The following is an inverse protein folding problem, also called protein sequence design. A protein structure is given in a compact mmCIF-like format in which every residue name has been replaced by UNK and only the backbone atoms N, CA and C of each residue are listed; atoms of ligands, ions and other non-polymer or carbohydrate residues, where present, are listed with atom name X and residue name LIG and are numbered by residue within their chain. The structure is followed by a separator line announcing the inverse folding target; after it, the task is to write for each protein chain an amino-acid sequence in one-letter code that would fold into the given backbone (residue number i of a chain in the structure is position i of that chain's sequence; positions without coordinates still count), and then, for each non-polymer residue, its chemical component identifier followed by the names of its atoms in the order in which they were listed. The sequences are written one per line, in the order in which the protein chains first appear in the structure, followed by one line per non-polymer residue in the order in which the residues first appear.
data_IF_520251451028
#
_entry.id   IF_520251451028
#
_cell.length_a   1.000
_cell.length_b   1.000
_cell.length_c   1.000
_cell.angle_alpha   90.00
_cell.angle_beta   90.00
_cell.angle_gamma   90.00
#
_symmetry.space_group_name_H-M   'P 1'
#
loop_
_entity.id
_entity.type
_entity.pdbx_description
1 polymer ?
#
# COMPACT_ATOMS: atom_id res chain seq x y z
N UNK A 1 -16.86 13.12 -4.14
CA UNK A 1 -15.95 13.17 -4.36
C UNK A 1 -14.87 13.99 -3.13
N UNK A 2 -14.08 13.73 -3.01
CA UNK A 2 -12.78 14.28 -2.04
C UNK A 2 -12.55 15.33 -2.48
N UNK A 3 -12.33 16.62 -1.74
CA UNK A 3 -12.00 17.54 -2.18
C UNK A 3 -10.90 18.12 -2.36
N UNK A 4 -9.41 17.58 -2.95
CA UNK A 4 -7.97 17.73 -3.21
C UNK A 4 -7.39 18.74 -1.73
N UNK A 5 -8.16 19.88 -1.77
CA UNK A 5 -7.75 20.97 -1.10
C UNK A 5 -7.62 20.65 0.59
N UNK A 6 -8.89 19.53 1.39
CA UNK A 6 -9.24 19.09 2.05
C UNK A 6 -8.18 17.82 2.87
N UNK A 7 -7.45 17.17 1.51
CA UNK A 7 -6.62 16.29 1.40
C UNK A 7 -5.17 16.99 1.75
N UNK A 8 -4.95 17.68 1.01
CA UNK A 8 -3.53 18.17 1.26
C UNK A 8 -3.33 18.72 2.69
N UNK A 9 -4.46 19.41 3.32
CA UNK A 9 -4.46 19.78 4.87
C UNK A 9 -5.09 18.75 5.86
N UNK A 10 -5.28 18.08 4.89
CA UNK A 10 -5.40 16.53 6.15
C UNK A 10 -3.70 16.21 6.16
N UNK A 11 -3.43 15.75 5.15
CA UNK A 11 -1.67 15.52 4.57
C UNK A 11 -0.90 16.41 5.53
N UNK A 12 -0.85 18.15 5.68
CA UNK A 12 -0.18 18.67 6.15
C UNK A 12 -0.20 18.04 7.70
N UNK A 13 -1.29 18.46 8.45
CA UNK A 13 -1.34 18.57 9.59
C UNK A 13 -0.91 16.90 10.38
N UNK A 14 -1.41 15.69 9.42
CA UNK A 14 -0.79 14.39 9.94
C UNK A 14 1.24 14.93 9.91
N UNK A 15 1.39 15.39 8.80
CA UNK A 15 2.90 15.38 8.80
C UNK A 15 3.69 16.53 10.12
N UNK A 16 2.61 17.28 9.95
CA UNK A 16 3.47 18.62 11.47
C UNK A 16 3.27 17.86 13.16
N UNK A 17 2.36 16.60 12.65
CA UNK A 17 2.12 16.32 14.35
C UNK A 17 3.43 15.20 14.82
N UNK A 18 4.14 14.91 13.49
CA UNK A 18 5.47 14.06 13.47
C UNK A 18 6.80 14.93 13.29
N UNK A 19 6.58 16.34 13.20
CA UNK A 19 7.65 17.17 12.99
C UNK A 19 7.99 18.37 14.51
N UNK A 20 6.76 18.53 14.63
CA UNK A 20 6.37 19.42 16.32
C UNK A 20 6.30 19.26 17.37
N UNK A 21 7.31 18.00 17.83
CA UNK A 21 7.75 17.26 19.09
C UNK A 21 7.70 18.34 20.19
N UNK A 22 7.02 17.87 21.58
CA UNK A 22 6.95 19.18 22.55
C UNK A 22 7.87 18.69 23.21
N UNK A 23 9.12 17.39 23.58
CA UNK A 23 9.36 16.80 25.10
C UNK A 23 11.00 17.01 24.15
N UNK A 24 10.70 16.18 23.26
CA UNK A 24 12.01 16.55 21.91
C UNK A 24 12.15 16.95 20.70
N UNK A 25 13.11 18.33 20.47
CA UNK A 25 12.90 18.75 19.17
C UNK A 25 13.32 17.70 17.95
N UNK A 26 12.86 17.68 17.04
CA UNK A 26 13.12 16.74 15.64
C UNK A 26 11.94 15.85 14.67
N UNK A 27 12.67 15.47 13.50
CA UNK A 27 11.81 15.57 12.80
C UNK A 27 11.70 13.48 12.83
N UNK A 28 10.51 13.33 13.03
CA UNK A 28 10.40 11.71 13.58
C UNK A 28 9.42 11.34 12.46
N UNK A 29 10.33 11.23 11.49
CA UNK A 29 10.09 10.40 10.22
C UNK A 29 9.61 8.88 10.05
N UNK A 30 10.82 8.02 10.97
CA UNK A 30 11.26 6.82 11.51
C UNK A 30 9.48 6.74 12.06
N UNK A 31 8.96 7.74 12.71
CA UNK A 31 7.64 7.16 13.53
C UNK A 31 7.11 6.86 12.46
N UNK A 32 6.33 7.90 11.76
CA UNK A 32 5.27 7.93 10.88
C UNK A 32 5.47 6.70 9.96
N UNK A 33 6.34 6.01 9.47
CA UNK A 33 6.84 5.10 8.75
C UNK A 33 6.57 4.15 9.77
N UNK A 34 6.67 3.91 11.24
CA UNK A 34 6.63 3.01 11.46
C UNK A 34 4.64 2.76 11.86
N UNK A 35 4.04 3.95 11.92
CA UNK A 35 2.64 4.45 12.18
C UNK A 35 2.00 3.68 10.54
N UNK A 36 2.74 3.96 9.46
CA UNK A 36 2.03 3.15 8.26
C UNK A 36 2.23 1.79 8.12
N UNK A 37 3.25 0.86 8.76
CA UNK A 37 3.48 -0.18 8.94
C UNK A 37 2.61 -0.80 9.89
N UNK A 38 2.35 -0.12 11.14
CA UNK A 38 1.19 -0.85 11.81
C UNK A 38 -0.52 -0.45 11.67
N UNK A 39 -0.64 0.43 10.71
CA UNK A 39 -1.61 0.88 10.19
C UNK A 39 -2.16 -0.34 9.42
N UNK A 40 -1.17 -0.71 8.28
CA UNK A 40 -1.59 -1.90 7.41
C UNK A 40 -1.65 -3.33 8.11
N UNK A 41 -0.84 -3.31 9.08
CA UNK A 41 -0.76 -4.87 10.12
C UNK A 41 -2.40 -4.58 10.51
N UNK A 42 -2.61 -3.91 11.13
CA UNK A 42 -3.90 -3.56 11.19
C UNK A 42 -5.35 -4.20 11.00
N UNK A 43 -4.77 -3.68 9.62
CA UNK A 43 -5.79 -3.61 8.11
C UNK A 43 -6.22 -5.02 7.93
N UNK A 44 -4.53 -5.66 7.98
CA UNK A 44 -4.87 -7.40 7.76
C UNK A 44 -5.33 -8.10 9.01
N UNK A 45 -5.55 -7.84 10.17
CA UNK A 45 -6.01 -8.27 11.14
C UNK A 45 -7.74 -8.17 11.30
N UNK A 46 -8.21 -6.94 10.94
CA UNK A 46 -9.10 -6.35 10.94
C UNK A 46 -10.22 -7.02 9.88
N UNK A 47 -9.51 -7.34 8.44
CA UNK A 47 -10.33 -8.26 7.90
C UNK A 47 -10.75 -9.47 8.40
N UNK A 48 -10.29 -10.14 9.26
CA UNK A 48 -10.46 -11.63 10.22
C UNK A 48 -11.61 -11.39 10.71
N UNK A 49 -11.42 -10.45 11.92
CA UNK A 49 -12.73 -9.67 12.54
C UNK A 49 -14.11 -9.52 11.95
N UNK A 50 -14.01 -8.88 10.35
CA UNK A 50 -14.83 -7.77 9.78
C UNK A 50 -15.37 -9.59 9.06
N UNK A 51 -14.60 -10.34 9.11
CA UNK A 51 -15.60 -11.63 8.15
C UNK A 51 -16.03 -12.21 9.16
N UNK A 52 -15.36 -13.21 10.38
CA UNK A 52 -15.23 -13.73 11.60
C UNK A 52 -16.70 -13.89 12.04
N UNK A 53 -16.16 -12.14 12.97
CA UNK A 53 -17.22 -11.77 13.80
C UNK A 53 -18.59 -10.80 13.54
N UNK A 54 -17.90 -10.03 12.68
CA UNK A 54 -18.79 -9.03 12.13
C UNK A 54 -19.81 -9.25 11.28
N UNK A 55 -19.71 -10.20 10.41
CA UNK A 55 -20.81 -10.89 9.32
C UNK A 55 -20.28 -10.47 7.96
N UNK A 56 -19.67 -9.44 7.79
CA UNK A 56 -19.37 -8.73 6.88
C UNK A 56 -19.19 -9.09 5.36
N UNK A 57 -19.44 -8.83 4.27
CA UNK A 57 -19.26 -9.24 2.96
C UNK A 57 -17.82 -9.26 2.92
N UNK A 58 -17.46 -10.68 2.91
CA UNK A 58 -15.95 -10.81 2.47
C UNK A 58 -15.04 -10.72 0.85
N UNK A 59 -15.63 -11.32 0.16
CA UNK A 59 -15.20 -11.22 -1.46
C UNK A 59 -14.30 -9.69 -1.77
N UNK A 60 -15.14 -8.82 -1.65
CA UNK A 60 -14.69 -7.39 -2.05
C UNK A 60 -13.38 -6.88 -1.17
N UNK A 61 -13.46 -7.40 0.28
CA UNK A 61 -12.44 -7.04 1.52
C UNK A 61 -11.24 -7.47 0.99
N UNK A 62 -11.33 -9.11 0.75
CA UNK A 62 -9.84 -9.95 0.70
C UNK A 62 -9.42 -9.30 -0.82
N UNK A 63 -10.12 -8.96 -1.67
CA UNK A 63 -9.80 -8.50 -2.47
C UNK A 63 -8.86 -7.40 -2.84
N UNK A 64 -9.16 -6.14 -1.87
CA UNK A 64 -8.94 -4.87 -1.61
C UNK A 64 -7.42 -4.98 -1.11
N UNK A 65 -7.70 -6.08 -0.34
CA UNK A 65 -6.45 -6.91 1.06
C UNK A 65 -5.73 -7.14 -0.23
N UNK A 66 -5.57 -7.55 -0.78
CA UNK A 66 -4.36 -8.79 -1.53
C UNK A 66 -4.05 -7.52 -2.88
N UNK A 67 -4.53 -6.81 -3.12
CA UNK A 67 -4.32 -5.77 -4.43
C UNK A 67 -3.85 -4.47 -3.50
N UNK A 68 -5.18 -3.21 -3.25
CA UNK A 68 -4.89 -2.24 -2.93
C UNK A 68 -4.56 -1.47 -1.88
N UNK A 69 -4.45 -2.22 -0.89
CA UNK A 69 -3.86 -2.36 0.22
C UNK A 69 -2.48 -2.70 0.21
N UNK A 70 -2.19 -3.94 -0.20
CA UNK A 70 -1.02 -4.33 -0.36
C UNK A 70 -0.18 -3.47 -1.22
N UNK A 71 -0.68 -2.81 -2.48
CA UNK A 71 -0.19 -1.68 -2.77
C UNK A 71 0.18 -0.56 -2.00
N UNK A 72 -0.62 -0.32 -1.85
CA UNK A 72 -0.48 1.32 -0.44
C UNK A 72 1.13 0.71 0.69
N UNK A 73 0.25 -0.26 1.15
CA UNK A 73 1.72 -0.47 1.90
C UNK A 73 3.46 -0.83 1.31
N UNK A 74 3.28 -1.53 0.18
CA UNK A 74 4.28 -1.44 -0.96
C UNK A 74 4.79 -0.21 -1.24
N UNK A 75 4.19 0.94 -1.20
CA UNK A 75 4.47 1.95 -2.04
C UNK A 75 4.83 2.99 -0.54
N UNK A 76 4.61 2.77 0.42
CA UNK A 76 4.98 3.26 1.87
C UNK A 76 6.50 2.57 1.90
N UNK A 77 6.74 1.55 2.21
CA UNK A 77 7.60 0.62 2.00
C UNK A 77 9.28 1.37 1.01
N UNK A 78 8.91 1.47 -0.25
CA UNK A 78 9.68 1.82 -1.44
C UNK A 78 9.89 3.28 -1.33
N UNK A 79 8.67 4.13 -0.95
CA UNK A 79 9.35 5.63 -0.80
C UNK A 79 10.05 5.84 0.70
N UNK A 80 9.98 4.75 1.78
CA UNK A 80 10.88 5.47 2.70
C UNK A 80 12.64 4.50 2.54
N UNK A 81 12.38 3.42 1.89
CA UNK A 81 13.83 3.44 1.21
C UNK A 81 14.96 4.21 0.79
N UNK A 82 13.98 5.06 -0.54
CA UNK A 82 14.46 6.44 -1.02
C UNK A 82 14.63 7.42 -0.17
N UNK A 83 13.55 8.12 1.08
CA UNK A 83 13.80 8.54 1.74
C UNK A 83 15.43 8.34 2.69
N UNK A 84 15.47 7.10 3.20
CA UNK A 84 16.85 6.82 3.84
C UNK A 84 18.16 7.38 3.33
N UNK A 85 18.19 7.78 2.42
CA UNK A 85 19.14 7.66 1.17
C UNK A 85 19.47 9.15 0.65
N UNK A 86 18.44 10.47 1.12
CA UNK A 86 18.64 11.36 1.21
C UNK A 86 18.89 12.15 2.29
N UNK A 87 20.00 13.35 2.18
CA UNK A 87 20.07 14.15 3.83
C UNK A 87 18.89 14.42 4.80
N UNK A 88 19.39 14.49 6.20
CA UNK A 88 18.12 15.05 6.39
C UNK A 88 16.75 16.16 5.77
N UNK A 89 17.73 17.14 5.50
CA UNK A 89 17.16 18.32 4.98
C UNK A 89 16.12 17.72 4.00
N UNK A 90 16.51 16.95 2.79
CA UNK A 90 16.02 16.61 1.53
C UNK A 90 14.91 16.08 2.05
N UNK A 91 14.70 15.23 3.26
CA UNK A 91 13.91 13.98 3.91
C UNK A 91 12.23 14.55 3.62
N UNK A 92 12.12 15.61 4.12
CA UNK A 92 10.20 16.34 4.47
C UNK A 92 9.92 16.88 3.87
N UNK A 93 10.70 17.57 2.26
CA UNK A 93 9.87 17.93 1.00
C UNK A 93 9.89 16.95 0.28
N UNK A 94 10.64 15.40 -0.06
CA UNK A 94 10.74 14.50 -0.47
C UNK A 94 9.11 13.55 0.09
N UNK A 95 8.84 13.68 1.61
CA UNK A 95 8.17 12.63 1.81
C UNK A 95 6.93 13.33 2.06
N UNK A 96 6.52 14.76 2.04
CA UNK A 96 5.51 15.25 1.81
C UNK A 96 5.19 15.26 0.48
N UNK A 97 6.14 15.90 -0.63
CA UNK A 97 5.73 14.78 -2.09
C UNK A 97 5.08 14.00 -2.37
N UNK A 98 5.60 12.82 -2.20
CA UNK A 98 5.55 11.58 -2.50
C UNK A 98 4.53 10.78 -1.51
N UNK A 99 4.36 10.95 -0.37
CA UNK A 99 3.36 10.22 0.73
C UNK A 99 1.91 11.04 -0.39
N UNK A 100 1.77 11.91 -0.60
CA UNK A 100 0.60 12.80 -1.35
C UNK A 100 0.39 12.25 -2.48
N UNK A 101 0.86 11.25 -3.05
CA UNK A 101 1.06 11.07 -4.44
C UNK A 101 0.52 9.78 -4.85
N UNK A 102 -0.10 9.05 -5.58
CA UNK A 102 -1.36 7.70 -6.03
C UNK A 102 -0.04 6.60 -5.82
N UNK A 103 -0.58 5.38 -4.77
CA UNK A 103 0.61 4.58 -4.66
C UNK A 103 1.03 3.83 -5.76
N UNK A 104 0.44 3.92 -7.06
CA UNK A 104 1.13 3.36 -8.53
C UNK A 104 2.68 4.21 -8.75
N UNK A 105 2.09 5.25 -8.44
CA UNK A 105 2.85 6.57 -9.25
C UNK A 105 3.85 6.48 -7.92
N UNK A 106 3.87 6.44 -6.80
CA UNK A 106 5.27 6.05 -5.71
C UNK A 106 5.58 4.69 -5.81
N UNK A 107 5.19 3.81 -6.45
CA UNK A 107 6.19 2.30 -6.31
C UNK A 107 7.35 2.59 -7.78
N UNK A 108 6.21 3.35 -8.68
CA UNK A 108 7.65 3.34 -9.92
C UNK A 108 8.73 4.30 -9.71
N UNK A 109 8.42 5.12 -9.37
CA UNK A 109 9.28 6.28 -9.14
C UNK A 109 10.35 5.96 -7.87
N UNK A 110 10.00 5.30 -7.03
CA UNK A 110 10.66 4.59 -5.72
C UNK A 110 11.27 3.75 -6.70
N UNK A 111 11.00 3.15 -7.53
CA UNK A 111 11.93 1.91 -8.47
C UNK A 111 12.57 2.58 -9.32
N UNK A 112 12.33 3.63 -10.07
CA UNK A 112 13.39 4.08 -10.68
C UNK A 112 14.69 5.02 -9.91
N UNK A 113 14.39 5.73 -9.22
CA UNK A 113 15.46 6.05 -8.00
C UNK A 113 16.56 4.87 -7.72
N UNK A 114 15.66 3.89 -7.22
CA UNK A 114 16.37 2.54 -6.93
C UNK A 114 16.92 1.98 -8.02
N UNK A 115 16.88 2.02 -9.26
CA UNK A 115 17.35 1.33 -10.07
C UNK A 115 16.44 0.08 -10.75
N UNK A 116 15.36 -0.70 -10.27
CA UNK A 116 14.50 -1.34 -10.37
C UNK A 116 13.41 -1.07 -11.29
N UNK A 117 13.18 0.23 -11.73
CA UNK A 117 11.89 0.21 -12.39
C UNK A 117 11.31 -0.93 -13.39
N UNK A 118 12.44 -1.56 -13.77
CA UNK A 118 11.53 -2.72 -15.08
C UNK A 118 10.41 -3.63 -14.21
N UNK A 119 11.49 -4.17 -12.82
CA UNK A 119 10.41 -4.58 -12.22
C UNK A 119 8.90 -4.27 -12.02
N UNK A 120 8.32 -3.34 -12.20
CA UNK A 120 7.15 -2.76 -12.01
C UNK A 120 6.32 -3.54 -13.11
N UNK A 121 6.48 -3.60 -13.86
CA UNK A 121 5.93 -4.02 -15.44
C UNK A 121 4.67 -5.04 -14.93
N UNK A 122 5.22 -6.12 -14.14
CA UNK A 122 4.30 -7.50 -13.79
C UNK A 122 3.53 -6.76 -12.74
N UNK A 123 3.43 -5.83 -11.84
CA UNK A 123 2.74 -5.33 -11.26
C UNK A 123 1.42 -4.53 -11.66
N UNK A 124 1.93 -3.56 -12.48
CA UNK A 124 1.22 -2.72 -13.39
C UNK A 124 0.09 -3.64 -14.52
N UNK A 125 0.56 -4.96 -14.89
CA UNK A 125 -0.35 -5.72 -15.74
C UNK A 125 -1.39 -6.38 -14.67
N UNK A 126 -1.09 -6.23 -13.61
CA UNK A 126 -2.07 -6.83 -12.70
C UNK A 126 -2.43 -6.47 -11.84
N UNK A 127 -2.13 -5.45 -11.90
CA UNK A 127 -3.38 -3.85 -10.81
C UNK A 127 -4.45 -3.50 -11.86
N UNK A 128 -3.86 -3.14 -13.19
CA UNK A 128 -5.04 -2.95 -14.10
C UNK A 128 -6.27 -3.85 -14.32
N UNK A 129 -6.41 -5.24 -14.33
CA UNK A 129 -7.80 -5.82 -14.85
C UNK A 129 -8.29 -5.81 -13.36
N UNK A 130 -7.62 -5.60 -12.14
CA UNK A 130 -8.34 -5.28 -11.09
C UNK A 130 -9.30 -4.02 -10.54
N UNK A 131 -8.65 -3.39 -11.15
CA UNK A 131 -9.42 -1.68 -10.93
C UNK A 131 -10.17 -1.85 -12.14
N UNK A 132 -10.22 -2.48 -13.45
CA UNK A 132 -11.57 -2.60 -14.17
C UNK A 132 -12.39 -3.09 -13.79
N UNK A 133 -12.08 -4.36 -12.72
CA UNK A 133 -13.24 -5.35 -12.28
C UNK A 133 -14.23 -4.47 -10.94
N UNK A 134 -13.30 -3.68 -10.38
CA UNK A 134 -13.83 -3.54 -9.03
C UNK A 134 -14.91 -1.66 -9.62
N UNK A 135 -14.35 -1.41 -10.65
CA UNK A 135 -15.34 0.04 -11.70
C UNK A 135 -16.91 -0.52 -11.95
N UNK A 136 -16.53 -2.32 -12.58
CA UNK A 136 -17.37 -2.69 -13.12
C UNK A 136 -18.65 -2.92 -12.04
N UNK A 137 -19.98 -2.01 -11.99
CA UNK A 137 -21.16 -2.32 -10.99
C UNK A 137 -21.46 -3.94 -11.13
N UNK A 138 -21.64 -4.43 -12.17
CA UNK A 138 -22.43 -6.11 -12.29
C UNK A 138 -21.27 -6.92 -11.16
N UNK A 139 -19.88 -6.70 -11.84
CA UNK A 139 -19.01 -7.56 -10.68
C UNK A 139 -18.69 -7.41 -9.43
N UNK A 140 -19.02 -6.04 -9.35
CA UNK A 140 -18.81 -5.34 -8.10
C UNK A 140 -19.93 -6.06 -7.23
N UNK A 141 -21.43 -6.18 -7.87
CA UNK A 141 -22.51 -6.73 -7.10
C UNK A 141 -22.43 -7.84 -6.88
N UNK A 142 -21.84 -9.06 -7.66
CA UNK A 142 -21.46 -10.26 -8.00
C UNK A 142 -21.04 -10.37 -6.21
N UNK A 143 -19.48 -9.70 -6.58
CA UNK A 143 -18.49 -10.16 -5.69
C UNK A 143 -18.82 -9.71 -4.06
N UNK A 144 -20.56 -8.31 -4.02
CA UNK A 144 -20.99 -7.80 -2.60
C UNK A 144 -21.77 -9.13 -2.27
N UNK A 145 -22.50 -10.15 -3.37
CA UNK A 145 -23.77 -10.81 -2.45
C UNK A 145 -22.66 -12.43 -2.60
N UNK A 146 -21.20 -12.32 -2.52
CA UNK A 146 -20.93 -14.13 -2.96
C UNK A 146 -20.87 -14.45 -1.69
N UNK A 147 -21.69 -15.80 -1.71
CA UNK A 147 -21.13 -16.80 -0.56
C UNK A 147 -19.85 -16.95 -0.15
N UNK A 148 -19.13 -17.42 0.33
CA UNK A 148 -17.86 -17.91 1.07
C UNK A 148 -18.01 -19.35 0.35
N UNK A 149 -18.69 -20.34 0.54
CA UNK A 149 -19.02 -21.70 0.09
C UNK A 149 -19.01 -21.57 -1.18
N UNK A 150 -19.27 -20.59 -2.36
CA UNK A 150 -19.97 -20.65 -3.79
C UNK A 150 -18.52 -19.78 -4.37
N UNK A 151 -17.81 -19.33 -3.63
CA UNK A 151 -16.12 -18.72 -3.80
C UNK A 151 -15.72 -19.21 -5.24
N UNK A 152 -15.78 -20.79 -5.07
CA UNK A 152 -15.27 -21.49 -6.46
C UNK A 152 -16.17 -21.13 -7.64
N UNK A 153 -17.28 -21.04 -7.84
CA UNK A 153 -18.36 -21.20 -8.46
C UNK A 153 -18.32 -19.41 -9.26
N UNK A 154 -17.48 -18.53 -8.63
CA UNK A 154 -17.51 -17.31 -9.56
C UNK A 154 -16.08 -17.16 -10.12
N UNK A 155 -16.90 -16.96 -11.56
CA UNK A 155 -15.93 -16.87 -12.43
C UNK A 155 -15.10 -15.77 -12.00
N UNK A 156 -15.57 -14.67 -11.87
CA UNK A 156 -14.93 -13.50 -11.16
C UNK A 156 -14.14 -13.01 -10.25
N UNK A 157 -14.49 -13.64 -9.23
CA UNK A 157 -13.67 -13.66 -8.07
C UNK A 157 -12.72 -14.93 -8.30
N UNK A 158 -12.53 -15.49 -8.49
CA UNK A 158 -11.54 -16.92 -9.05
C UNK A 158 -10.61 -16.17 -10.13
N UNK A 159 -11.21 -15.19 -11.41
CA UNK A 159 -10.28 -14.50 -11.94
C UNK A 159 -9.11 -13.70 -11.15
N UNK A 160 -9.72 -12.74 -10.26
CA UNK A 160 -9.60 -11.86 -9.51
C UNK A 160 -8.59 -12.47 -8.63
N UNK A 161 -8.59 -13.44 -7.91
CA UNK A 161 -7.97 -14.26 -6.67
C UNK A 161 -6.47 -14.97 -7.34
N UNK A 162 -6.85 -15.24 -9.05
CA UNK A 162 -5.38 -15.87 -9.40
C UNK A 162 -4.69 -14.78 -9.83
N UNK A 163 -5.42 -13.75 -10.13
CA UNK A 163 -4.67 -11.89 -10.41
C UNK A 163 -3.80 -11.42 -9.20
N UNK A 164 -4.39 -11.50 -8.12
CA UNK A 164 -3.89 -11.22 -7.07
C UNK A 164 -2.62 -12.70 -6.20
N UNK A 165 -2.65 -13.19 -7.08
CA UNK A 165 -0.74 -14.16 -6.80
C UNK A 165 -0.18 -14.02 -7.60
N UNK A 166 -0.18 -13.63 -9.07
CA UNK A 166 0.10 -12.39 -10.04
C UNK A 166 1.14 -11.47 -9.28
N UNK A 167 0.30 -10.74 -9.26
CA UNK A 167 0.48 -9.28 -7.82
C UNK A 167 1.72 -9.25 -6.55
N UNK A 168 1.01 -10.47 -6.26
CA UNK A 168 1.90 -11.11 -4.92
C UNK A 168 3.81 -11.44 -5.36
N UNK A 169 3.48 -12.28 -6.69
CA UNK A 169 5.18 -12.74 -7.28
C UNK A 169 5.04 -11.38 -8.03
N UNK A 170 4.88 -9.94 -8.31
CA UNK A 170 5.55 -8.90 -8.65
C UNK A 170 5.75 -8.13 -7.47
N UNK A 171 5.31 -8.18 -6.27
CA UNK A 171 5.37 -7.35 -5.08
C UNK A 171 6.74 -7.72 -4.75
N UNK A 172 6.84 -9.65 -5.01
CA UNK A 172 8.04 -10.11 -4.31
C UNK A 172 9.52 -9.78 -4.59
N UNK A 173 9.38 -9.54 -6.37
CA UNK A 173 10.57 -9.23 -6.82
C UNK A 173 11.04 -7.78 -6.35
N UNK A 174 9.84 -7.18 -6.21
CA UNK A 174 9.83 -5.68 -5.83
C UNK A 174 10.76 -5.37 -4.56
N UNK A 175 10.55 -6.58 -3.36
CA UNK A 175 10.50 -6.26 -2.11
C UNK A 175 11.87 -7.09 -2.00
N UNK A 176 12.46 -7.98 -3.00
CA UNK A 176 13.56 -8.72 -3.35
C UNK A 176 14.89 -7.32 -3.79
N UNK A 177 14.62 -6.89 -4.33
CA UNK A 177 15.20 -5.23 -5.09
C UNK A 177 15.66 -4.45 -3.68
N UNK A 178 14.26 -3.91 -3.27
CA UNK A 178 14.33 -3.32 -2.17
C UNK A 178 15.19 -3.71 -1.34
N UNK A 179 15.72 -5.18 -0.55
CA UNK A 179 16.16 -5.58 0.25
C UNK A 179 17.85 -5.35 -0.16
N UNK A 180 18.16 -5.88 -0.94
CA UNK A 180 19.41 -5.69 -1.97
C UNK A 180 19.73 -4.21 -1.95
N UNK A 181 19.09 -3.26 -2.06
CA UNK A 181 19.28 -2.12 -1.79
C UNK A 181 19.36 -0.82 -0.89
N UNK A 182 18.52 -1.71 0.61
CA UNK A 182 18.30 -1.32 1.77
C UNK A 182 17.94 -2.19 2.98
N UNK A 183 18.68 -3.09 2.92
CA UNK A 183 18.57 -4.02 3.86
C UNK A 183 18.24 -3.22 5.22
N UNK A 184 19.08 -2.37 6.15
CA UNK A 184 19.53 -1.59 7.02
C UNK A 184 18.02 -1.06 7.38
N UNK A 185 17.50 -0.17 6.47
CA UNK A 185 16.45 0.15 6.81
C UNK A 185 15.52 -0.56 7.02
N UNK A 186 15.13 -1.60 6.16
CA UNK A 186 13.96 -2.33 6.42
C UNK A 186 14.43 -3.31 7.27
N UNK A 187 15.33 -3.60 7.69
CA UNK A 187 15.53 -4.91 9.07
C UNK A 187 14.78 -3.95 10.59
N UNK A 188 15.29 -2.56 10.53
CA UNK A 188 15.12 -1.36 11.19
C UNK A 188 13.43 -0.81 11.62
N UNK A 189 12.93 -0.68 10.78
CA UNK A 189 11.97 -0.01 10.48
C UNK A 189 11.06 -1.07 9.88
N UNK A 190 10.72 -1.83 9.15
CA UNK A 190 10.04 -2.88 8.37
C UNK A 190 9.60 -4.49 9.34
N UNK A 191 10.79 -4.98 9.29
CA UNK A 191 11.06 -6.11 10.13
C UNK A 191 11.00 -5.94 11.57
N UNK A 192 12.19 -5.33 12.51
CA UNK A 192 11.94 -5.45 13.59
C UNK A 192 11.42 -4.17 14.30
#
# INVERSE_FOLDING_TARGET
ADDPETSARALARMFDAYTRGRIAPGRYYTSLSNDLHRYYRTLCVDYRFKVEEAGKRWAIRLLKLRHSRKLWHLANVATYCVAARVDDDDREPLLRRELGAPPLWRVTWAMRQLGGLHLCAPLLRAYDPFLAALADPATRAELDQLAHEDRHRSAAFDALYRNAEVFTRATHAIVEHLWTRCHDHLLRFAIL
#
